data_IF_872090982759
#
_entry.id   IF_872090982759
#
_cell.length_a   1.000
_cell.length_b   1.000
_cell.length_c   1.000
_cell.angle_alpha   90.00
_cell.angle_beta   90.00
_cell.angle_gamma   90.00
#
_symmetry.space_group_name_H-M   'P 1'
#
loop_
_entity.id
_entity.type
_entity.pdbx_description
1 polymer ?
#
# COMPACT_ATOMS: atom_id res chain seq x y z
N UNK A 1 -14.07 0.32 -8.27
CA UNK A 1 -13.15 0.00 -7.71
C UNK A 1 -12.61 0.85 -6.30
N UNK A 2 -12.98 0.55 -5.49
CA UNK A 2 -12.93 1.41 -4.46
C UNK A 2 -12.10 0.91 -3.18
N UNK A 3 -12.19 -0.70 -3.07
CA UNK A 3 -11.15 -1.08 -1.76
C UNK A 3 -10.80 -2.30 -2.53
N UNK A 4 -9.80 -2.48 -2.46
CA UNK A 4 -9.07 -3.45 -3.10
C UNK A 4 -8.86 -4.64 -2.24
N UNK A 5 -8.91 -4.67 -0.63
CA UNK A 5 -9.18 -5.51 0.45
C UNK A 5 -10.38 -5.95 0.44
N UNK A 6 -11.63 -5.14 0.53
CA UNK A 6 -13.21 -5.68 0.75
C UNK A 6 -13.13 -6.53 -0.61
N UNK A 7 -12.70 -5.40 -2.37
CA UNK A 7 -12.69 -7.03 -2.95
C UNK A 7 -12.02 -8.05 -3.20
N UNK A 8 -11.37 -8.10 -2.66
CA UNK A 8 -10.71 -9.98 -2.28
C UNK A 8 -11.89 -10.58 -1.15
N UNK A 9 -12.27 -9.95 -0.15
CA UNK A 9 -13.06 -10.34 0.72
C UNK A 9 -14.60 -11.14 -0.16
N UNK A 10 -15.02 -10.15 -0.87
CA UNK A 10 -16.10 -10.49 -1.92
C UNK A 10 -15.45 -11.79 -2.97
N UNK A 11 -14.19 -11.63 -3.56
CA UNK A 11 -13.54 -12.34 -3.97
C UNK A 11 -13.96 -13.85 -3.63
N UNK A 12 -13.02 -14.07 -2.62
CA UNK A 12 -13.04 -14.87 -2.09
C UNK A 12 -14.10 -15.85 -0.91
N UNK A 13 -15.35 -15.04 -1.16
CA UNK A 13 -16.36 -15.26 -0.15
C UNK A 13 -16.07 -15.28 1.67
N UNK A 14 -15.32 -14.14 2.05
CA UNK A 14 -15.03 -13.76 3.52
C UNK A 14 -16.03 -12.77 3.84
N UNK A 15 -17.18 -12.88 3.24
CA UNK A 15 -18.22 -11.76 4.48
C UNK A 15 -19.04 -12.39 5.57
N UNK A 16 -19.42 -11.71 6.37
CA UNK A 16 -19.57 -12.25 7.45
C UNK A 16 -21.06 -12.83 7.06
N UNK A 17 -21.39 -13.94 7.95
CA UNK A 17 -22.70 -14.18 8.13
C UNK A 17 -24.07 -13.38 8.16
N UNK A 18 -23.83 -12.36 9.07
CA UNK A 18 -24.72 -11.54 9.36
C UNK A 18 -25.27 -10.85 8.07
N UNK A 19 -24.29 -10.28 7.13
CA UNK A 19 -24.51 -9.50 5.79
C UNK A 19 -25.09 -10.57 5.04
N UNK A 20 -24.57 -11.75 4.53
CA UNK A 20 -24.97 -12.71 3.66
C UNK A 20 -26.36 -13.66 3.96
N UNK A 21 -27.08 -13.60 4.99
CA UNK A 21 -28.63 -13.63 6.14
C UNK A 21 -28.91 -12.67 5.32
N UNK A 22 -29.10 -11.33 5.03
CA UNK A 22 -30.02 -10.12 4.87
C UNK A 22 -30.21 -10.78 3.43
N UNK A 23 -31.42 -10.23 2.57
CA UNK A 23 -31.91 -10.37 1.05
C UNK A 23 -31.30 -9.04 0.82
N UNK A 24 -29.69 -9.05 0.66
CA UNK A 24 -29.36 -7.68 -0.29
C UNK A 24 -28.47 -8.22 -1.28
N UNK A 25 -28.60 -6.48 -2.35
CA UNK A 25 -28.10 -7.35 -3.64
C UNK A 25 -26.55 -7.43 -2.81
N UNK A 26 -25.30 -7.36 -3.87
CA UNK A 26 -23.70 -7.33 -3.84
C UNK A 26 -23.36 -6.05 -3.18
N UNK A 27 -23.84 -5.18 -3.80
CA UNK A 27 -23.31 -3.31 -4.21
C UNK A 27 -24.17 -3.17 -2.49
N UNK A 28 -25.22 -3.36 -2.17
CA UNK A 28 -25.97 -3.44 -0.74
C UNK A 28 -24.96 -4.15 -0.08
N UNK A 29 -24.51 -5.03 0.52
CA UNK A 29 -23.84 -6.00 1.22
C UNK A 29 -22.24 -5.20 0.98
N UNK A 30 -21.63 -4.69 0.57
CA UNK A 30 -20.59 -3.84 -0.03
C UNK A 30 -20.71 -3.07 0.39
N UNK A 31 -21.08 -1.98 0.85
CA UNK A 31 -21.26 -1.06 1.08
C UNK A 31 -22.03 -0.84 2.65
N UNK A 32 -22.90 -1.93 3.24
CA UNK A 32 -23.25 -2.41 4.65
C UNK A 32 -22.15 -2.68 5.43
N UNK A 33 -20.90 -3.52 5.14
CA UNK A 33 -19.96 -3.79 5.23
C UNK A 33 -18.71 -2.57 5.24
N UNK A 34 -18.71 -1.70 4.73
CA UNK A 34 -17.99 -0.41 4.72
C UNK A 34 -18.60 0.67 5.23
N UNK A 35 -19.69 1.16 5.87
CA UNK A 35 -20.68 2.01 6.29
C UNK A 35 -21.18 1.66 7.41
N UNK A 36 -22.11 0.20 7.42
CA UNK A 36 -23.16 0.11 8.14
C UNK A 36 -23.98 -0.22 7.20
N UNK A 37 -25.15 -0.74 7.55
CA UNK A 37 -26.75 -0.94 7.25
C UNK A 37 -27.87 -0.75 8.11
N UNK A 38 -28.98 -0.10 8.05
CA UNK A 38 -29.99 -0.14 9.08
C UNK A 38 -31.19 0.23 8.27
N UNK A 39 -31.85 -0.69 8.28
CA UNK A 39 -32.99 -0.84 7.50
C UNK A 39 -34.55 -2.17 8.10
N UNK A 40 -35.19 -2.30 7.03
CA UNK A 40 -36.26 -3.26 7.46
C UNK A 40 -35.91 -4.64 7.36
N UNK A 41 -34.77 -4.67 6.48
CA UNK A 41 -33.91 -6.51 6.12
C UNK A 41 -33.18 -6.44 7.55
N UNK A 42 -32.75 -5.97 8.47
CA UNK A 42 -31.72 -5.93 9.61
C UNK A 42 -31.24 -5.05 9.62
N UNK A 43 -30.13 -4.99 10.45
CA UNK A 43 -28.58 -4.14 10.74
C UNK A 43 -27.92 -4.62 10.53
N UNK A 44 -26.80 -4.31 10.12
CA UNK A 44 -25.28 -4.46 9.65
C UNK A 44 -24.38 -3.66 10.65
N UNK A 45 -23.50 -3.62 11.39
CA UNK A 45 -22.36 -3.01 11.67
C UNK A 45 -21.49 -2.67 10.84
N UNK A 46 -20.66 -1.67 10.40
CA UNK A 46 -19.15 -1.32 9.74
C UNK A 46 -18.58 -2.14 10.17
N UNK A 47 -17.55 -2.50 9.54
CA UNK A 47 -16.54 -3.65 9.75
C UNK A 47 -15.20 -2.38 9.95
N UNK A 48 -14.31 -2.85 10.53
CA UNK A 48 -13.49 -1.70 11.41
C UNK A 48 -12.20 -1.46 9.94
N UNK A 49 -12.29 -0.24 9.86
CA UNK A 49 -10.98 0.55 9.18
C UNK A 49 -9.72 0.91 9.49
N UNK A 50 -9.03 -0.11 8.95
CA UNK A 50 -7.51 0.49 8.93
C UNK A 50 -6.53 1.26 8.34
N UNK A 51 -5.60 2.37 8.22
CA UNK A 51 -4.45 2.83 7.84
C UNK A 51 -3.72 1.39 6.34
N UNK A 52 -4.00 1.45 5.19
CA UNK A 52 -3.02 1.05 4.43
C UNK A 52 -1.33 1.37 4.31
N UNK A 53 -0.80 0.49 5.24
CA UNK A 53 0.36 0.77 5.75
C UNK A 53 0.96 2.02 6.49
N UNK A 54 1.50 2.85 5.96
CA UNK A 54 2.19 4.59 5.94
C UNK A 54 1.54 5.08 5.15
N UNK A 55 0.51 4.58 4.31
CA UNK A 55 -0.61 5.72 3.38
C UNK A 55 -1.79 6.35 4.06
N UNK A 56 -2.63 7.74 3.35
CA UNK A 56 -3.54 7.87 3.70
C UNK A 56 -4.41 7.48 3.42
N UNK A 57 -4.87 6.40 2.64
CA UNK A 57 -5.88 5.36 1.86
C UNK A 57 -6.01 4.48 3.18
N UNK A 58 -7.15 4.53 3.52
CA UNK A 58 -7.65 3.24 4.56
C UNK A 58 -8.32 2.23 3.86
N UNK A 59 -8.55 0.90 4.31
CA UNK A 59 -8.82 -0.45 3.94
C UNK A 59 -9.99 -0.96 4.70
N UNK A 60 -11.10 -1.49 4.37
CA UNK A 60 -12.14 -2.16 5.54
C UNK A 60 -11.29 -3.96 5.69
N UNK A 61 -11.12 -3.87 6.90
CA UNK A 61 -11.05 -5.18 7.09
C UNK A 61 -11.50 -6.09 7.23
N UNK A 62 -11.47 -7.29 6.42
CA UNK A 62 -12.44 -8.41 6.23
C UNK A 62 -12.41 -8.71 8.02
N UNK A 63 -13.53 -9.78 7.77
CA UNK A 63 -13.30 -10.93 9.57
C UNK A 63 -13.43 -12.32 8.98
N UNK A 64 -12.39 -12.89 9.51
CA UNK A 64 -12.67 -14.47 9.16
C UNK A 64 -13.45 -15.27 10.42
N UNK A 65 -14.54 -15.55 10.52
CA UNK A 65 -15.34 -16.01 11.67
C UNK A 65 -15.50 -17.61 11.47
N UNK A 66 -15.56 -18.78 12.45
CA UNK A 66 -15.72 -19.85 12.32
C UNK A 66 -16.48 -20.59 11.32
N UNK A 67 -17.74 -19.72 10.55
CA UNK A 67 -18.62 -20.33 9.54
C UNK A 67 -18.27 -19.53 8.11
N UNK A 68 -17.27 -18.84 8.10
CA UNK A 68 -16.31 -18.72 6.90
C UNK A 68 -15.91 -19.80 5.96
N UNK A 69 -16.59 -19.67 4.98
CA UNK A 69 -16.50 -20.61 3.84
C UNK A 69 -15.84 -20.21 2.90
N UNK A 70 -14.43 -19.93 2.85
CA UNK A 70 -13.43 -19.32 1.40
C UNK A 70 -13.42 -20.52 0.79
N UNK A 71 -13.89 -19.62 -0.49
CA UNK A 71 -14.24 -20.31 -1.86
C UNK A 71 -14.12 -19.02 -3.15
N UNK A 72 -14.10 -19.44 -4.00
CA UNK A 72 -14.18 -18.46 -5.49
C UNK A 72 -15.63 -17.87 -5.44
N UNK A 73 -16.05 -16.94 -5.63
CA UNK A 73 -17.48 -16.28 -5.11
C UNK A 73 -17.21 -15.13 -6.25
N UNK A 74 -16.78 -14.21 -5.76
CA UNK A 74 -16.32 -13.28 -6.46
C UNK A 74 -16.05 -13.30 -8.27
N UNK A 75 -16.48 -11.91 -9.19
CA UNK A 75 -16.07 -12.19 -10.50
C UNK A 75 -15.79 -10.62 -10.93
N UNK A 76 -15.67 -9.78 -10.53
CA UNK A 76 -15.41 -8.76 -10.69
C UNK A 76 -13.82 -8.85 -11.58
N UNK A 77 -12.47 -9.16 -10.57
CA UNK A 77 -11.25 -8.89 -11.86
C UNK A 77 -11.40 -10.13 -13.30
N UNK A 78 -12.38 -10.69 -13.06
CA UNK A 78 -12.64 -11.40 -14.44
C UNK A 78 -13.52 -10.58 -15.72
N UNK A 79 -13.95 -9.96 -15.41
CA UNK A 79 -14.99 -8.81 -16.04
C UNK A 79 -14.08 -8.06 -16.12
N UNK A 80 -13.31 -7.05 -15.20
CA UNK A 80 -12.33 -5.92 -15.58
C UNK A 80 -11.39 -6.32 -16.78
N UNK A 81 -10.88 -7.63 -16.60
CA UNK A 81 -9.92 -8.25 -17.48
C UNK A 81 -10.72 -8.25 -18.97
N UNK A 82 -11.54 -9.33 -18.94
CA UNK A 82 -12.29 -8.99 -19.87
C UNK A 82 -12.59 -7.66 -20.87
N UNK A 83 -13.13 -6.83 -19.70
CA UNK A 83 -13.61 -5.65 -20.52
C UNK A 83 -11.71 -5.08 -21.39
N UNK A 84 -11.00 -4.76 -20.53
CA UNK A 84 -9.57 -4.61 -21.05
C UNK A 84 -9.30 -5.30 -22.25
N UNK A 85 -9.26 -6.64 -22.55
CA UNK A 85 -9.02 -7.20 -23.76
C UNK A 85 -9.58 -6.94 -24.52
N UNK A 86 -11.24 -6.80 -24.06
CA UNK A 86 -12.46 -6.33 -25.19
C UNK A 86 -11.86 -4.90 -26.19
N UNK A 87 -11.26 -3.85 -25.11
CA UNK A 87 -10.46 -2.61 -25.95
C UNK A 87 -9.13 -3.05 -26.61
N UNK A 88 -8.87 -4.17 -26.53
CA UNK A 88 -7.35 -4.18 -27.29
C UNK A 88 -6.34 -4.18 -25.84
N UNK A 89 -6.16 -4.37 -24.62
CA UNK A 89 -5.59 -3.32 -23.76
C UNK A 89 -4.73 -5.08 -23.25
N UNK A 90 -3.35 -5.24 -23.68
CA UNK A 90 -3.37 -5.97 -22.91
C UNK A 90 -2.73 -5.94 -21.26
N UNK A 91 -3.88 -6.30 -20.33
CA UNK A 91 -3.71 -5.64 -19.03
C UNK A 91 -2.60 -7.49 -18.07
N UNK A 92 -2.05 -7.04 -17.04
CA UNK A 92 -1.80 -8.00 -16.27
C UNK A 92 -2.71 -7.71 -14.53
N UNK A 93 -3.70 -9.03 -14.52
CA UNK A 93 -4.55 -8.70 -13.49
C UNK A 93 -4.20 -8.78 -12.10
N UNK A 94 -4.12 -8.36 -11.08
CA UNK A 94 -3.74 -7.93 -10.02
C UNK A 94 -4.61 -8.27 -8.92
N UNK A 95 -3.83 -9.37 -7.88
CA UNK A 95 -5.15 -9.43 -6.83
C UNK A 95 -4.14 -9.31 -5.64
N UNK A 96 -4.50 -8.98 -4.51
CA UNK A 96 -3.84 -9.11 -3.05
C UNK A 96 -2.99 -10.50 -3.20
N UNK A 97 -1.98 -10.56 -2.30
CA UNK A 97 -1.75 -11.91 -2.19
C UNK A 97 -2.69 -12.34 -0.80
N UNK A 98 -2.47 -13.79 -0.79
CA UNK A 98 -2.96 -14.36 0.25
C UNK A 98 -1.72 -14.36 1.43
N UNK A 99 -0.73 -14.36 1.35
CA UNK A 99 -0.26 -13.71 3.12
C UNK A 99 -1.08 -12.19 3.85
N UNK A 100 -0.70 -11.58 2.20
CA UNK A 100 -1.15 -10.18 2.81
C UNK A 100 -3.00 -10.18 3.33
N UNK A 101 -3.24 -10.91 2.98
CA UNK A 101 -4.98 -10.89 2.73
C UNK A 101 -5.21 -11.60 4.34
N UNK A 102 -4.75 -12.40 4.63
CA UNK A 102 -4.55 -13.16 6.02
C UNK A 102 -3.78 -12.02 6.54
N UNK A 103 -3.11 -11.81 6.75
CA UNK A 103 -2.19 -10.66 7.79
C UNK A 103 -2.65 -9.39 8.00
N UNK A 104 -3.46 -9.37 7.08
CA UNK A 104 -4.66 -7.85 7.60
C UNK A 104 -5.98 -8.27 7.71
N UNK A 105 -6.14 -8.81 7.59
CA UNK A 105 -7.66 -9.63 8.04
C UNK A 105 -7.85 -9.57 9.70
N UNK A 106 -8.89 -9.42 10.37
CA UNK A 106 -9.71 -9.86 11.44
C UNK A 106 -9.82 -11.39 11.80
N UNK A 107 -9.53 -12.06 12.81
CA UNK A 107 -10.25 -12.98 13.03
C UNK A 107 -11.27 -13.48 14.10
N UNK A 108 -12.05 -13.92 14.52
CA UNK A 108 -13.36 -14.54 15.15
C UNK A 108 -12.39 -14.79 16.50
N UNK A 109 -12.89 -15.06 17.72
CA UNK A 109 -11.91 -16.02 18.63
C UNK A 109 -12.08 -17.50 18.53
N UNK A 110 -10.57 -17.82 18.72
CA UNK A 110 -10.32 -18.90 18.62
C UNK A 110 -10.01 -19.53 17.42
N UNK A 111 -10.27 -18.60 16.10
CA UNK A 111 -9.71 -18.73 15.11
C UNK A 111 -8.57 -18.40 14.43
N UNK A 112 -8.22 -19.12 13.28
CA UNK A 112 -6.69 -18.59 12.96
C UNK A 112 -6.11 -18.63 11.44
N UNK A 113 -5.52 -18.03 11.24
CA UNK A 113 -5.17 -17.83 9.83
C UNK A 113 -5.18 -19.02 9.21
N UNK A 114 -4.14 -19.90 9.80
CA UNK A 114 -3.71 -21.47 9.58
C UNK A 114 -5.00 -22.00 9.31
N UNK A 115 -5.94 -22.04 9.88
CA UNK A 115 -7.05 -22.77 9.49
C UNK A 115 -7.62 -22.49 8.01
N UNK A 116 -7.69 -21.36 7.40
CA UNK A 116 -7.68 -20.91 6.03
C UNK A 116 -6.97 -21.63 5.15
N UNK A 117 -5.58 -22.27 5.44
CA UNK A 117 -4.51 -21.79 4.33
C UNK A 117 -4.88 -22.83 2.94
N UNK A 118 -5.57 -24.21 3.06
CA UNK A 118 -5.97 -24.69 2.23
C UNK A 118 -7.03 -24.49 1.28
N UNK A 119 -7.92 -23.82 1.64
CA UNK A 119 -9.06 -23.65 1.21
C UNK A 119 -9.20 -22.22 0.72
N UNK A 120 -7.94 -21.80 0.98
CA UNK A 120 -7.72 -20.05 0.10
C UNK A 120 -6.56 -20.55 -0.77
N UNK A 121 -5.87 -21.27 -0.45
CA UNK A 121 -4.79 -22.06 -1.76
C UNK A 121 -5.52 -22.15 -2.99
N UNK A 122 -6.87 -23.23 -2.64
CA UNK A 122 -7.55 -23.78 -3.78
C UNK A 122 -8.28 -22.60 -4.54
N UNK A 123 -9.17 -21.64 -3.41
CA UNK A 123 -9.93 -20.75 -3.97
C UNK A 123 -8.99 -19.82 -5.35
N UNK A 124 -7.48 -19.39 -5.20
CA UNK A 124 -6.53 -18.77 -5.38
C UNK A 124 -6.18 -19.56 -6.96
N UNK A 125 -6.17 -20.81 -6.78
CA UNK A 125 -5.88 -21.81 -7.98
C UNK A 125 -7.09 -21.74 -9.34
N UNK A 126 -8.29 -21.58 -8.55
CA UNK A 126 -9.65 -21.35 -9.30
C UNK A 126 -9.47 -20.08 -9.98
N UNK A 127 -9.05 -18.89 -9.08
CA UNK A 127 -8.60 -17.77 -9.69
C UNK A 127 -7.65 -17.95 -11.16
N UNK A 128 -6.17 -18.46 -10.81
CA UNK A 128 -5.80 -18.87 -11.69
C UNK A 128 -6.01 -19.31 -13.15
N UNK A 129 -6.74 -20.66 -12.98
CA UNK A 129 -7.91 -21.16 -13.78
C UNK A 129 -8.50 -20.15 -14.84
N UNK A 130 -9.10 -20.02 -13.86
CA UNK A 130 -10.16 -18.51 -14.72
C UNK A 130 -9.62 -17.84 -15.96
N UNK A 131 -8.87 -16.69 -15.10
CA UNK A 131 -7.67 -15.35 -15.85
C UNK A 131 -7.44 -16.66 -17.28
N UNK A 132 -6.88 -17.66 -16.75
CA UNK A 132 -6.18 -18.64 -17.60
C UNK A 132 -6.99 -19.01 -19.11
N UNK A 133 -7.69 -19.41 -18.43
CA UNK A 133 -9.10 -19.62 -19.36
C UNK A 133 -9.55 -18.45 -20.46
N UNK A 134 -9.28 -17.15 -19.77
CA UNK A 134 -9.73 -16.00 -20.48
C UNK A 134 -8.62 -15.22 -21.24
N UNK A 135 -7.28 -16.08 -21.25
CA UNK A 135 -6.49 -15.53 -21.90
C UNK A 135 -5.66 -15.11 -21.13
N UNK A 136 -5.18 -14.69 -20.18
CA UNK A 136 -4.13 -14.16 -19.16
C UNK A 136 -2.88 -15.32 -19.57
N UNK A 137 -2.20 -14.25 -19.65
CA UNK A 137 -0.45 -14.82 -19.43
C UNK A 137 0.41 -14.89 -18.23
N UNK A 138 -0.44 -13.95 -17.39
CA UNK A 138 0.76 -13.51 -16.08
C UNK A 138 -0.60 -12.71 -15.55
N UNK A 139 -0.30 -13.12 -13.88
CA UNK A 139 -0.85 -12.30 -12.53
C UNK A 139 0.24 -11.74 -11.57
N UNK A 140 0.03 -10.62 -11.22
CA UNK A 140 0.48 -10.11 -10.49
C UNK A 140 -0.13 -10.48 -8.71
N UNK A 141 0.29 -10.81 -7.61
CA UNK A 141 0.11 -11.11 -6.46
C UNK A 141 0.67 -9.91 -5.63
N UNK A 142 -0.01 -9.03 -4.81
CA UNK A 142 0.58 -7.99 -4.24
C UNK A 142 0.76 -8.49 -2.70
N UNK A 143 2.02 -8.13 -2.18
CA UNK A 143 2.40 -8.73 -1.02
C UNK A 143 3.03 -7.63 0.34
N UNK A 144 2.79 -6.50 0.34
CA UNK A 144 3.42 -5.43 1.19
C UNK A 144 3.34 -6.13 2.72
N UNK A 145 2.78 -6.81 2.82
CA UNK A 145 2.76 -7.41 4.14
C UNK A 145 4.18 -8.12 4.41
N UNK A 146 5.29 -8.08 3.57
CA UNK A 146 6.12 -8.96 3.51
C UNK A 146 7.35 -8.03 3.94
N UNK A 147 7.17 -6.34 4.02
CA UNK A 147 8.32 -5.58 4.08
C UNK A 147 7.71 -5.49 5.81
N UNK A 148 7.04 -6.15 6.16
CA UNK A 148 7.08 -6.08 7.63
C UNK A 148 8.40 -6.77 8.82
N UNK A 149 7.99 -6.60 10.09
CA UNK A 149 9.15 -7.54 10.63
C UNK A 149 8.22 -8.71 10.98
N UNK A 150 8.81 -10.05 10.76
CA UNK A 150 8.01 -10.95 10.60
C UNK A 150 8.38 -12.01 11.71
N UNK A 151 7.80 -12.97 12.24
CA UNK A 151 8.02 -13.79 13.76
C UNK A 151 8.15 -15.09 12.54
N UNK A 152 8.74 -16.21 12.79
CA UNK A 152 8.83 -16.99 12.59
C UNK A 152 7.82 -18.27 12.21
N UNK A 153 6.82 -18.06 12.65
CA UNK A 153 5.45 -18.38 12.58
C UNK A 153 4.62 -17.80 11.32
N UNK A 154 5.00 -16.40 10.99
CA UNK A 154 4.31 -15.59 10.06
C UNK A 154 5.58 -16.06 8.87
N UNK A 155 6.44 -16.41 8.82
CA UNK A 155 7.28 -16.76 7.61
C UNK A 155 6.99 -18.31 7.23
N UNK A 156 6.77 -18.86 8.11
CA UNK A 156 6.31 -20.24 7.71
C UNK A 156 4.73 -20.16 7.20
N UNK A 157 4.08 -19.95 7.70
CA UNK A 157 2.96 -19.23 7.07
C UNK A 157 3.00 -18.68 5.66
N UNK A 158 3.63 -17.67 5.37
CA UNK A 158 3.97 -17.57 4.10
C UNK A 158 4.57 -18.46 3.11
N UNK A 159 5.28 -19.72 3.45
CA UNK A 159 6.25 -20.29 2.82
C UNK A 159 5.49 -21.44 2.46
N UNK A 160 4.40 -21.83 3.71
CA UNK A 160 3.15 -22.90 3.76
C UNK A 160 2.05 -22.48 2.08
N UNK A 161 2.00 -21.48 2.03
CA UNK A 161 0.75 -20.51 1.55
C UNK A 161 1.44 -20.83 -0.07
N UNK A 162 2.73 -20.26 0.01
CA UNK A 162 3.04 -19.70 -1.78
C UNK A 162 3.76 -21.81 -2.14
N UNK A 163 4.12 -22.24 -1.12
CA UNK A 163 4.79 -23.84 -1.81
C UNK A 163 3.55 -24.18 -1.95
N UNK A 164 2.31 -24.28 -1.35
CA UNK A 164 1.08 -24.77 -2.07
C UNK A 164 0.79 -24.34 -3.38
N UNK A 165 0.20 -22.56 -3.03
CA UNK A 165 0.10 -21.94 -4.49
C UNK A 165 0.56 -21.88 -5.74
N UNK A 166 1.91 -22.18 -5.48
CA UNK A 166 2.27 -22.26 -6.74
C UNK A 166 2.77 -23.63 -7.37
N UNK A 167 2.63 -24.74 -7.10
CA UNK A 167 3.15 -26.06 -7.11
C UNK A 167 2.14 -25.98 -8.50
N UNK A 168 0.99 -25.34 -8.81
CA UNK A 168 0.13 -25.23 -10.14
C UNK A 168 -0.47 -24.49 -10.29
N UNK A 169 0.49 -23.72 -11.06
CA UNK A 169 0.35 -22.00 -11.72
C UNK A 169 -0.43 -22.00 -12.61
N UNK A 170 -0.60 -22.59 -13.43
CA UNK A 170 -2.16 -22.96 -14.69
C UNK A 170 -1.64 -22.61 -15.68
N UNK A 171 -0.02 -22.32 -16.09
CA UNK A 171 0.67 -21.73 -16.90
C UNK A 171 0.61 -20.23 -17.17
N UNK A 172 -0.15 -19.41 -15.80
CA UNK A 172 0.55 -18.13 -15.72
C UNK A 172 1.98 -17.98 -15.14
N UNK A 173 2.27 -16.81 -15.38
CA UNK A 173 4.07 -16.29 -15.00
C UNK A 173 2.97 -15.38 -13.83
N UNK A 174 3.55 -15.87 -12.73
CA UNK A 174 3.26 -14.89 -11.27
C UNK A 174 4.40 -13.95 -11.23
N UNK A 175 3.85 -12.77 -10.88
CA UNK A 175 4.70 -11.99 -10.03
C UNK A 175 4.12 -11.60 -8.93
N UNK A 176 5.04 -11.78 -7.93
CA UNK A 176 5.09 -11.27 -6.36
C UNK A 176 5.34 -10.07 -6.41
N UNK A 177 4.45 -9.17 -6.10
CA UNK A 177 5.25 -7.50 -5.57
C UNK A 177 4.62 -7.37 -4.40
N UNK A 178 5.80 -6.66 -3.77
CA UNK A 178 6.02 -5.78 -2.90
C UNK A 178 6.27 -4.24 -2.54
N UNK A 179 6.02 -3.67 -1.80
CA UNK A 179 6.40 -2.34 -1.81
C UNK A 179 6.07 -1.72 -0.29
N UNK A 180 6.25 -0.60 -0.05
CA UNK A 180 6.50 0.11 1.27
C UNK A 180 7.55 -0.07 2.17
N UNK A 181 8.41 -0.55 1.79
CA UNK A 181 9.76 -1.40 2.32
C UNK A 181 10.78 -2.37 1.61
N UNK A 182 11.41 -2.70 2.89
CA UNK A 182 12.39 -4.01 2.23
C UNK A 182 12.43 -5.53 3.07
N UNK A 183 12.35 -6.66 2.02
CA UNK A 183 12.01 -7.69 2.47
C UNK A 183 12.79 -8.58 3.07
N UNK A 184 13.48 -7.91 4.24
CA UNK A 184 14.90 -8.49 4.75
C UNK A 184 14.78 -9.70 5.67
N UNK A 185 13.45 -9.64 6.30
CA UNK A 185 13.46 -11.12 6.59
C UNK A 185 12.87 -12.47 5.93
N UNK A 186 12.67 -12.12 4.54
CA UNK A 186 11.67 -13.33 3.84
C UNK A 186 12.98 -13.21 2.27
N UNK A 187 13.92 -12.58 2.05
CA UNK A 187 14.36 -11.97 1.00
C UNK A 187 15.05 -13.53 0.35
N UNK A 188 15.41 -14.48 1.33
CA UNK A 188 16.17 -15.28 0.95
C UNK A 188 14.96 -16.53 0.15
N UNK A 189 13.83 -16.41 0.96
CA UNK A 189 12.94 -17.83 0.58
C UNK A 189 12.01 -16.93 -0.59
N UNK A 190 12.02 -16.36 -0.57
CA UNK A 190 11.08 -14.97 -1.70
C UNK A 190 12.09 -15.74 -3.01
N UNK A 191 13.17 -15.07 -3.25
CA UNK A 191 13.88 -15.59 -3.98
C UNK A 191 14.05 -16.71 -4.50
N UNK A 192 13.79 -17.62 -3.69
CA UNK A 192 13.79 -19.55 -4.01
C UNK A 192 12.47 -19.80 -4.41
N UNK A 193 11.26 -19.16 -4.01
CA UNK A 193 10.01 -19.40 -4.49
C UNK A 193 9.75 -19.94 -6.09
N UNK A 194 8.91 -20.19 -6.86
CA UNK A 194 8.94 -20.76 -8.44
C UNK A 194 8.08 -19.79 -8.73
N UNK A 195 8.56 -18.47 -8.74
CA UNK A 195 8.17 -17.50 -9.40
C UNK A 195 9.00 -17.11 -10.28
N UNK A 196 7.92 -16.22 -11.40
CA UNK A 196 8.92 -15.99 -13.02
C UNK A 196 9.06 -14.21 -12.65
N UNK A 197 8.58 -13.12 -11.53
CA UNK A 197 9.05 -12.11 -10.83
C UNK A 197 8.84 -11.51 -9.98
N UNK A 198 9.71 -11.13 -8.98
CA UNK A 198 9.65 -10.46 -7.72
C UNK A 198 10.21 -8.91 -8.15
N UNK A 199 8.78 -8.29 -7.66
CA UNK A 199 9.05 -7.00 -7.28
C UNK A 199 9.12 -6.00 -6.04
N UNK A 200 10.42 -5.41 -6.29
CA UNK A 200 10.80 -4.68 -5.22
C UNK A 200 11.17 -3.20 -4.70
N UNK A 201 10.80 -2.69 -3.59
CA UNK A 201 10.82 -1.56 -3.43
C UNK A 201 12.37 -0.38 -3.21
N UNK A 202 12.72 -0.45 -4.16
CA UNK A 202 14.34 0.55 -4.16
C UNK A 202 14.07 2.10 -3.36
N UNK A 203 12.67 2.72 -3.61
CA UNK A 203 12.49 3.88 -2.55
C UNK A 203 12.57 4.10 -1.00
N UNK A 204 11.36 3.27 -0.50
CA UNK A 204 11.66 3.10 0.75
C UNK A 204 11.94 1.56 1.28
N UNK A 205 12.49 0.80 0.86
CA UNK A 205 13.22 -0.58 1.32
C UNK A 205 14.27 -0.40 1.28
N UNK A 206 15.15 0.55 2.26
CA UNK A 206 16.55 0.86 2.51
C UNK A 206 17.57 -0.03 2.36
N UNK A 207 17.16 -1.67 2.77
CA UNK A 207 18.04 -2.36 2.58
C UNK A 207 17.76 -3.01 1.11
N UNK A 208 16.96 -3.15 0.38
CA UNK A 208 16.63 -3.49 -1.14
C UNK A 208 18.01 -3.64 -1.90
N UNK A 209 18.52 -2.59 -2.04
CA UNK A 209 19.79 -2.65 -2.90
C UNK A 209 20.85 -3.80 -1.93
N UNK A 210 20.83 -3.47 -1.02
CA UNK A 210 22.14 -4.57 -0.40
C UNK A 210 21.70 -5.73 -0.55
N UNK A 211 20.16 -6.44 -0.01
CA UNK A 211 19.55 -7.47 -0.60
C UNK A 211 20.15 -8.04 -2.02
N UNK A 212 19.71 -7.20 -2.94
CA UNK A 212 19.80 -7.45 -4.28
C UNK A 212 21.07 -7.87 -4.45
N UNK A 213 22.15 -7.18 -4.21
CA UNK A 213 23.48 -7.12 -4.54
C UNK A 213 24.13 -8.84 -3.57
N UNK A 214 23.68 -8.96 -2.19
CA UNK A 214 23.42 -10.60 -1.90
C UNK A 214 23.27 -11.28 -3.06
N UNK A 215 22.56 -11.27 -4.35
CA UNK A 215 22.24 -12.44 -4.80
C UNK A 215 20.91 -11.99 -5.68
N UNK A 216 20.75 -12.11 -6.69
CA UNK A 216 19.40 -12.17 -7.73
C UNK A 216 19.16 -13.26 -8.35
N UNK A 217 17.91 -14.29 -8.68
CA UNK A 217 18.56 -15.56 -9.53
C UNK A 217 18.11 -14.99 -11.11
N UNK A 218 19.02 -15.42 -12.22
CA UNK A 218 19.08 -14.79 -13.40
C UNK A 218 18.03 -15.32 -13.74
N UNK A 219 17.11 -16.85 -13.50
CA UNK A 219 15.92 -17.01 -14.12
C UNK A 219 14.52 -16.25 -14.33
N UNK A 220 14.59 -15.26 -12.77
CA UNK A 220 13.39 -14.37 -12.63
C UNK A 220 13.97 -12.86 -12.98
N UNK A 221 12.85 -12.05 -13.28
CA UNK A 221 12.80 -10.76 -13.68
C UNK A 221 12.66 -9.95 -11.97
N UNK A 222 13.42 -9.28 -12.33
CA UNK A 222 13.22 -7.99 -11.17
C UNK A 222 12.55 -6.75 -11.80
N UNK A 223 11.29 -6.94 -10.79
CA UNK A 223 10.51 -5.24 -11.18
C UNK A 223 10.76 -4.34 -9.96
N UNK A 224 12.16 -3.49 -10.81
CA UNK A 224 12.63 -2.58 -9.87
C UNK A 224 11.39 -1.24 -9.63
N UNK A 225 11.59 -1.07 -8.54
CA UNK A 225 10.60 -0.33 -8.24
C UNK A 225 11.46 1.46 -7.74
N UNK A 226 11.55 1.83 -9.32
CA UNK A 226 12.95 2.76 -8.53
C UNK A 226 11.92 4.29 -8.73
N UNK A 227 10.65 4.70 -9.48
CA UNK A 227 10.54 5.78 -9.10
C UNK A 227 9.33 5.90 -8.02
N UNK A 228 9.23 7.04 -7.12
CA UNK A 228 8.51 7.04 -5.95
C UNK A 228 7.15 7.48 -6.50
N UNK A 229 6.26 6.06 -5.58
CA UNK A 229 4.65 6.27 -6.38
C UNK A 229 3.84 6.93 -5.28
N UNK A 230 4.32 7.52 -3.97
CA UNK A 230 3.76 7.83 -2.94
C UNK A 230 4.13 9.61 -2.82
N UNK A 231 5.15 9.82 -3.51
CA UNK A 231 5.35 11.28 -3.39
C UNK A 231 4.73 12.18 -4.60
N UNK A 232 4.40 13.66 -4.44
CA UNK A 232 4.27 14.54 -5.71
C UNK A 232 5.43 14.85 -6.50
N UNK A 233 6.65 14.47 -6.03
CA UNK A 233 8.24 14.95 -6.67
C UNK A 233 8.34 14.68 -7.53
N UNK A 234 9.28 15.12 -8.83
CA UNK A 234 10.01 14.61 -9.68
C UNK A 234 11.11 13.50 -9.62
N UNK A 235 11.49 12.65 -9.87
CA UNK A 235 12.08 11.83 -9.51
C UNK A 235 13.39 12.34 -10.20
N UNK A 236 14.80 12.19 -9.64
CA UNK A 236 16.20 12.70 -10.14
C UNK A 236 17.09 11.09 -10.85
N UNK A 237 17.09 11.18 -11.93
CA UNK A 237 17.42 10.32 -13.15
C UNK A 237 18.97 9.78 -12.68
N UNK A 238 19.73 11.20 -12.41
CA UNK A 238 21.10 10.35 -11.73
C UNK A 238 21.33 9.51 -10.70
N UNK A 239 20.69 9.93 -9.67
CA UNK A 239 19.84 8.66 -8.18
C UNK A 239 19.95 7.50 -8.56
N UNK A 240 18.47 7.74 -9.76
CA UNK A 240 18.13 6.27 -9.61
C UNK A 240 19.14 5.34 -10.79
N UNK A 241 19.61 6.14 -11.92
CA UNK A 241 20.39 5.41 -12.56
C UNK A 241 21.62 4.84 -11.59
N UNK A 242 22.64 5.44 -10.57
CA UNK A 242 23.09 4.69 -9.89
C UNK A 242 23.14 3.95 -8.64
N UNK A 243 21.31 3.71 -8.55
CA UNK A 243 20.80 2.75 -7.76
C UNK A 243 20.71 1.72 -8.89
N UNK A 244 20.31 1.75 -9.87
CA UNK A 244 20.18 0.80 -11.40
C UNK A 244 21.40 -0.06 -11.63
N UNK A 245 22.63 0.74 -11.81
CA UNK A 245 23.81 0.29 -12.32
C UNK A 245 24.47 -0.08 -11.32
N UNK A 246 24.06 -0.82 -10.15
CA UNK A 246 24.05 -1.37 -9.10
C UNK A 246 23.94 -2.82 -9.07
N UNK A 247 22.74 -2.95 -9.73
CA UNK A 247 21.20 -4.15 -9.68
C UNK A 247 22.29 -5.55 -9.89
N UNK A 248 22.88 -6.31 -9.69
CA UNK A 248 23.10 -7.43 -10.74
C UNK A 248 22.05 -8.36 -11.25
N UNK A 249 20.91 -8.08 -10.90
CA UNK A 249 19.87 -8.93 -12.20
C UNK A 249 20.02 -8.67 -13.67
N UNK A 250 20.21 -9.84 -13.80
CA UNK A 250 20.30 -9.77 -15.78
C UNK A 250 19.00 -9.36 -16.77
N UNK A 251 17.69 -9.45 -16.22
CA UNK A 251 15.88 -9.30 -16.46
C UNK A 251 15.34 -8.31 -15.35
N UNK A 252 15.42 -6.72 -15.62
CA UNK A 252 14.92 -5.72 -15.09
C UNK A 252 13.51 -4.97 -15.80
N UNK A 253 12.83 -4.51 -15.09
CA UNK A 253 11.23 -4.01 -15.39
C UNK A 253 11.21 -2.93 -14.61
N UNK A 254 11.31 -1.81 -15.02
CA UNK A 254 11.72 -0.42 -14.35
C UNK A 254 9.51 -0.42 -13.59
N UNK A 255 9.88 0.01 -12.88
CA UNK A 255 8.42 0.09 -11.72
C UNK A 255 8.44 1.55 -11.13
N UNK A 256 6.87 1.88 -10.83
CA UNK A 256 7.01 3.08 -9.56
C UNK A 256 7.26 1.77 -8.54
N UNK A 257 7.29 2.54 -7.33
CA UNK A 257 8.12 2.00 -6.28
C UNK A 257 6.45 1.36 -5.21
N UNK A 258 5.27 1.98 -5.51
CA UNK A 258 4.12 1.38 -5.35
C UNK A 258 2.97 2.32 -6.35
N UNK A 259 1.85 1.83 -5.94
CA UNK A 259 0.72 2.01 -6.91
C UNK A 259 0.60 3.16 -6.64
N UNK A 260 -0.14 3.86 -8.01
CA UNK A 260 0.38 5.67 -8.00
C UNK A 260 -1.47 6.00 -7.54
N UNK A 261 -2.11 4.98 -6.76
CA UNK A 261 -3.35 5.60 -6.41
C UNK A 261 -3.32 6.86 -5.38
N UNK A 262 -1.54 7.06 -4.65
CA UNK A 262 -1.33 7.62 -3.58
C UNK A 262 -1.08 9.35 -3.88
N UNK A 263 -0.77 9.38 -5.37
CA UNK A 263 -0.60 10.49 -5.60
C UNK A 263 -1.97 11.23 -6.55
N UNK A 264 -1.73 12.49 -7.04
CA UNK A 264 -2.32 13.35 -7.73
C UNK A 264 -2.71 12.43 -9.55
N UNK A 265 -3.78 12.54 -10.09
CA UNK A 265 -3.62 12.39 -11.75
C UNK A 265 -2.78 12.39 -12.56
N UNK A 266 -2.75 14.34 -12.51
CA UNK A 266 -1.97 14.98 -13.67
C UNK A 266 -1.46 16.01 -13.44
N UNK A 267 -0.71 17.17 -13.28
CA UNK A 267 0.21 18.32 -13.52
C UNK A 267 -0.45 19.49 -14.02
N UNK A 268 -0.94 18.48 -15.33
CA UNK A 268 -1.68 19.34 -16.66
C UNK A 268 -3.00 20.73 -15.89
N UNK A 269 -3.37 20.41 -15.28
CA UNK A 269 -4.69 21.46 -14.61
C UNK A 269 -4.41 21.93 -13.43
N UNK A 270 -2.95 22.32 -12.89
CA UNK A 270 -2.42 23.04 -11.96
C UNK A 270 -1.97 24.11 -12.04
N UNK A 271 -2.28 25.16 -11.36
CA UNK A 271 -2.35 26.73 -11.80
C UNK A 271 -1.12 27.06 -10.79
N UNK A 272 0.54 26.74 -10.37
CA UNK A 272 1.42 26.92 -10.29
C UNK A 272 2.21 27.95 -10.85
N UNK A 273 3.39 28.90 -10.04
CA UNK A 273 4.61 29.06 -10.65
C UNK A 273 5.69 28.00 -11.28
N UNK A 274 5.80 28.03 -12.35
CA UNK A 274 6.63 27.43 -13.03
C UNK A 274 8.09 26.87 -12.71
N UNK A 275 8.62 27.59 -11.98
CA UNK A 275 9.91 26.96 -11.13
C UNK A 275 9.41 26.31 -9.78
N UNK A 276 8.23 25.99 -9.54
CA UNK A 276 7.78 24.90 -8.41
C UNK A 276 7.07 23.68 -9.26
N UNK A 277 6.54 24.06 -10.34
CA UNK A 277 5.35 23.08 -11.01
C UNK A 277 6.23 21.97 -11.62
N UNK A 278 7.66 22.49 -12.60
CA UNK A 278 8.57 21.98 -12.98
C UNK A 278 9.32 20.64 -11.84
N UNK A 279 9.37 20.54 -10.77
CA UNK A 279 9.53 19.54 -9.56
C UNK A 279 8.03 18.66 -9.29
N UNK A 280 7.16 19.21 -9.92
CA UNK A 280 6.04 17.88 -9.28
C UNK A 280 6.22 16.91 -10.63
N UNK A 281 5.69 15.61 -10.09
CA UNK A 281 5.29 14.46 -10.72
C UNK A 281 4.27 14.06 -10.12
N UNK A 282 2.83 13.98 -11.13
CA UNK A 282 1.99 12.85 -10.74
C UNK A 282 1.54 11.76 -11.19
N UNK A 283 0.89 11.05 -11.02
CA UNK A 283 0.85 9.66 -11.76
C UNK A 283 1.43 9.53 -13.41
N UNK A 284 0.72 10.28 -14.17
CA UNK A 284 0.79 10.42 -15.38
C UNK A 284 2.60 11.04 -15.99
N UNK A 285 2.80 12.14 -15.10
CA UNK A 285 4.32 12.20 -15.27
C UNK A 285 4.89 11.39 -14.89
N UNK A 286 4.52 10.38 -13.39
CA UNK A 286 5.76 9.41 -13.17
C UNK A 286 5.74 8.44 -14.32
N UNK A 287 5.09 8.14 -15.05
CA UNK A 287 4.63 6.76 -16.26
C UNK A 287 5.68 7.40 -17.35
N UNK A 288 5.97 8.89 -17.31
CA UNK A 288 6.71 9.50 -18.28
C UNK A 288 8.10 9.35 -17.89
N UNK A 289 8.34 9.28 -16.61
CA UNK A 289 9.59 9.34 -15.98
C UNK A 289 10.08 7.64 -16.12
N UNK A 290 9.25 6.94 -15.98
CA UNK A 290 9.47 5.42 -16.18
C UNK A 290 10.29 5.26 -17.44
N UNK A 291 8.95 5.65 -18.49
CA UNK A 291 9.65 5.44 -20.08
C UNK A 291 11.40 6.09 -20.24
N UNK A 292 10.88 7.93 -19.81
CA UNK A 292 12.77 8.37 -19.71
C UNK A 292 13.80 7.53 -19.22
N UNK A 293 13.74 6.77 -18.39
CA UNK A 293 14.73 5.91 -17.39
C UNK A 293 15.54 4.94 -18.20
N UNK A 294 14.04 4.41 -19.12
CA UNK A 294 14.28 3.59 -19.80
C UNK A 294 14.83 3.61 -21.02
N UNK A 295 14.47 4.88 -21.51
CA UNK A 295 15.24 5.35 -22.86
C UNK A 295 16.58 5.40 -22.23
N UNK A 296 16.80 5.89 -21.39
CA UNK A 296 18.26 6.33 -21.02
C UNK A 296 19.39 5.37 -20.66
N UNK A 297 19.01 3.95 -20.23
CA UNK A 297 19.34 2.88 -19.97
C UNK A 297 19.73 2.19 -21.28
N UNK A 298 18.96 2.76 -22.28
CA UNK A 298 18.78 1.88 -23.81
C UNK A 298 20.04 2.97 -24.65
N UNK A 299 20.34 4.28 -24.27
CA UNK A 299 21.07 5.32 -25.08
C UNK A 299 20.64 5.85 -25.86
N UNK A 300 19.13 6.27 -25.73
CA UNK A 300 18.85 7.00 -26.57
C UNK A 300 17.72 8.31 -25.39
N UNK A 301 17.99 8.38 -23.92
CA UNK A 301 17.23 9.42 -23.31
C UNK A 301 18.21 10.38 -22.97
N UNK A 302 19.25 10.78 -23.76
CA UNK A 302 20.17 11.80 -23.59
C UNK A 302 19.56 13.42 -23.36
N UNK A 303 18.30 14.14 -23.94
CA UNK A 303 17.56 15.04 -23.49
C UNK A 303 17.24 15.45 -22.73
N UNK A 304 16.34 14.19 -22.10
CA UNK A 304 15.85 13.78 -20.97
C UNK A 304 16.73 14.15 -20.19
N UNK A 305 17.83 13.08 -20.03
CA UNK A 305 18.52 12.89 -18.89
C UNK A 305 19.10 14.89 -18.70
N UNK A 306 19.85 15.31 -19.67
CA UNK A 306 20.24 16.57 -19.31
C UNK A 306 19.06 17.77 -18.84
N UNK A 307 17.71 17.99 -19.38
CA UNK A 307 16.70 18.56 -19.13
C UNK A 307 16.66 18.26 -17.19
N UNK A 308 16.59 16.94 -17.03
CA UNK A 308 16.14 16.63 -15.54
C UNK A 308 17.44 16.91 -14.49
N UNK A 309 18.53 16.83 -15.43
CA UNK A 309 19.99 17.07 -14.76
C UNK A 309 19.94 19.19 -14.46
N UNK A 310 19.50 19.51 -15.29
CA UNK A 310 19.61 21.40 -15.15
C UNK A 310 18.54 21.31 -14.11
N UNK A 311 17.19 21.23 -14.32
CA UNK A 311 16.22 21.12 -13.27
C UNK A 311 16.84 20.79 -12.11
N UNK A 312 17.31 19.77 -11.37
CA UNK A 312 17.82 19.37 -10.56
C UNK A 312 19.32 20.51 -9.88
N UNK A 313 19.88 21.11 -10.70
CA UNK A 313 20.70 21.93 -10.79
C UNK A 313 20.04 23.25 -10.34
N UNK A 314 18.60 23.67 -10.48
CA UNK A 314 17.98 24.86 -10.38
C UNK A 314 17.51 24.72 -8.45
N UNK A 315 18.07 26.16 -7.92
CA UNK A 315 17.20 26.23 -6.37
C UNK A 315 15.84 26.29 -6.64
N UNK A 316 15.22 25.81 -6.03
CA UNK A 316 13.80 25.54 -5.64
C UNK A 316 13.52 26.34 -5.20
N UNK A 317 13.83 27.09 -3.54
CA UNK A 317 13.38 28.15 -3.01
C UNK A 317 15.01 28.35 -2.58
N UNK A 318 15.14 29.95 -2.06
CA UNK A 318 15.83 30.43 -1.89
C UNK A 318 16.23 30.21 -0.99
N UNK A 319 17.70 29.82 0.05
CA UNK A 319 18.43 29.24 0.20
C UNK A 319 18.33 30.01 2.07
N UNK A 320 17.73 29.33 2.94
CA UNK A 320 17.80 30.19 4.51
C UNK A 320 18.89 29.24 5.00
N UNK A 321 20.15 30.39 5.08
CA UNK A 321 21.69 30.59 5.82
C UNK A 321 21.04 30.19 6.96
N UNK A 322 20.66 30.81 7.76
CA UNK A 322 20.23 30.87 9.28
C UNK A 322 19.59 29.68 10.05
N UNK A 323 18.51 28.94 9.06
CA UNK A 323 17.86 27.54 9.17
C UNK A 323 19.23 26.68 9.01
N UNK A 324 20.08 26.49 7.97
CA UNK A 324 20.91 25.14 7.82
C UNK A 324 21.88 25.83 8.62
N UNK A 325 22.27 26.89 9.00
CA UNK A 325 23.50 26.68 10.10
C UNK A 325 22.68 26.41 11.58
N UNK A 326 21.35 26.19 11.91
CA UNK A 326 20.88 25.88 12.79
C UNK A 326 20.64 24.54 12.95
N UNK A 327 20.59 23.68 11.88
CA UNK A 327 20.29 22.40 11.73
C UNK A 327 21.46 22.22 11.96
N UNK A 328 22.83 22.69 11.32
CA UNK A 328 24.32 21.97 11.47
C UNK A 328 24.39 21.98 12.55
N UNK A 329 24.33 22.98 13.72
CA UNK A 329 24.66 23.08 14.94
C UNK A 329 23.88 22.24 15.87
N UNK A 330 23.00 21.18 15.25
CA UNK A 330 21.84 19.96 16.34
C UNK A 330 22.83 19.31 17.29
N UNK A 331 23.43 18.95 18.32
CA UNK A 331 23.83 17.58 18.90
C UNK A 331 23.08 16.66 19.84
N UNK A 332 23.23 15.79 19.95
CA UNK A 332 22.63 14.58 20.71
C UNK A 332 22.02 15.58 21.71
N UNK A 333 22.66 16.08 22.38
CA UNK A 333 21.93 17.12 23.59
C UNK A 333 20.24 17.94 23.47
N UNK A 334 20.41 18.05 22.21
CA UNK A 334 19.25 18.59 21.64
C UNK A 334 18.27 17.80 21.17
N UNK A 335 18.42 16.68 20.75
CA UNK A 335 17.71 15.01 20.53
C UNK A 335 17.33 15.12 22.35
N UNK A 336 18.02 15.01 23.50
CA UNK A 336 17.66 14.66 24.69
C UNK A 336 16.93 15.45 25.26
N UNK A 337 15.51 14.82 25.86
CA UNK A 337 14.44 15.56 26.68
C UNK A 337 14.28 15.39 28.23
N UNK A 338 15.11 16.62 28.46
CA UNK A 338 15.16 16.39 30.26
C UNK A 338 14.57 17.13 30.88
N UNK A 339 13.87 16.81 31.90
CA UNK A 339 14.37 15.58 32.72
C UNK A 339 13.81 14.18 32.39
N UNK A 340 14.75 13.09 32.80
CA UNK A 340 14.44 12.08 31.83
C UNK A 340 12.68 11.38 32.18
N UNK A 341 12.26 10.89 31.16
CA UNK A 341 10.82 10.36 31.89
C UNK A 341 10.59 10.02 32.75
N UNK A 342 11.02 9.18 33.96
CA UNK A 342 10.82 9.02 35.00
C UNK A 342 10.34 9.78 36.07
N UNK A 343 11.25 11.00 35.69
CA UNK A 343 11.33 12.02 36.86
C UNK A 343 10.18 13.02 36.46
N UNK A 344 10.27 13.13 34.91
CA UNK A 344 9.18 14.28 34.18
C UNK A 344 7.44 13.49 34.90
N UNK A 345 7.73 12.03 35.34
CA UNK A 345 6.14 11.80 35.64
C UNK A 345 5.87 11.72 36.60
N UNK A 346 6.73 11.82 37.56
CA UNK A 346 6.73 12.13 38.72
C UNK A 346 6.12 14.02 38.91
N UNK A 347 6.44 14.63 38.34
CA UNK A 347 6.30 15.95 38.47
C UNK A 347 5.06 16.34 37.95
N UNK A 348 4.35 16.15 36.55
CA UNK A 348 3.40 15.51 35.93
C UNK A 348 1.87 15.35 36.64
N UNK A 349 2.52 13.83 37.14
CA UNK A 349 1.13 13.30 37.90
C UNK A 349 0.76 14.29 39.59
N UNK A 350 1.75 14.68 40.36
CA UNK A 350 1.78 15.57 41.16
C UNK A 350 0.94 17.39 40.59
N UNK A 351 1.37 17.85 39.58
CA UNK A 351 1.16 18.76 38.75
C UNK A 351 -0.68 18.95 38.27
N UNK A 352 -0.65 18.18 37.20
CA UNK A 352 -2.04 17.72 36.87
C UNK A 352 -3.06 16.97 37.81
N UNK A 353 -2.67 16.67 38.94
CA UNK A 353 -3.58 15.16 39.58
C UNK A 353 -4.20 14.15 38.78
N UNK A 354 -4.02 14.09 37.90
CA UNK A 354 -4.91 12.89 36.78
C UNK A 354 -5.18 11.51 37.07
N UNK A 355 -6.12 11.14 37.10
CA UNK A 355 -6.50 9.57 37.54
C UNK A 355 -5.18 8.88 37.27
N UNK A 356 -5.22 7.53 37.41
CA UNK A 356 -4.08 6.75 36.64
C UNK A 356 -4.53 6.16 35.19
N UNK A 357 -5.34 5.96 35.12
CA UNK A 357 -5.88 5.93 33.54
C UNK A 357 -6.64 7.31 33.18
N UNK A 358 -6.37 8.59 32.60
CA UNK A 358 -7.26 9.62 32.32
C UNK A 358 -7.59 9.21 30.94
N UNK A 359 -9.07 9.55 30.60
CA UNK A 359 -9.34 9.63 29.23
C UNK A 359 -9.59 11.20 28.48
N UNK A 360 -9.57 11.52 27.81
CA UNK A 360 -10.04 12.55 27.09
C UNK A 360 -10.74 12.14 25.60
N UNK A 361 -11.21 13.33 25.08
CA UNK A 361 -11.68 13.50 23.45
C UNK A 361 -10.35 13.00 22.80
N UNK A 362 -10.75 12.80 21.67
CA UNK A 362 -10.12 12.35 20.71
C UNK A 362 -10.38 13.70 19.63
N UNK A 363 -11.35 14.56 19.82
CA UNK A 363 -11.78 15.36 19.45
C UNK A 363 -12.71 16.53 19.47
N UNK A 364 -13.78 17.05 18.79
CA UNK A 364 -14.46 18.40 19.22
C UNK A 364 -15.31 17.57 19.60
N UNK A 365 -16.44 17.39 20.63
CA UNK A 365 -17.96 17.30 20.74
C UNK A 365 -18.57 17.54 19.32
N UNK A 366 -19.61 16.71 18.93
CA UNK A 366 -20.09 17.12 17.81
C UNK A 366 -20.98 18.73 18.39
N UNK A 367 -21.11 19.41 16.80
CA UNK A 367 -21.41 20.38 17.62
C UNK A 367 -22.81 20.21 16.89
N UNK A 368 -23.78 20.19 17.66
CA UNK A 368 -25.25 20.42 17.63
C UNK A 368 -25.61 21.72 16.74
N UNK A 369 -26.84 21.98 16.34
CA UNK A 369 -27.54 22.99 15.37
C UNK A 369 -27.45 24.24 16.74
N UNK A 370 -27.76 24.06 18.21
CA UNK A 370 -28.29 24.29 19.41
C UNK A 370 -26.67 25.21 19.88
N UNK A 371 -25.87 24.24 19.94
CA UNK A 371 -24.15 24.62 20.38
C UNK A 371 -23.83 25.92 19.41
N UNK A 372 -24.06 25.58 17.77
CA UNK A 372 -23.91 26.84 16.72
C UNK A 372 -24.25 27.65 17.03
N UNK A 373 -25.82 28.14 17.46
CA UNK A 373 -26.85 29.53 17.64
C UNK A 373 -26.50 30.02 18.28
N UNK A 374 -26.02 29.44 19.85
CA UNK A 374 -25.39 29.88 20.86
C UNK A 374 -23.91 30.56 20.73
N UNK A 375 -23.15 29.91 20.50
CA UNK A 375 -22.05 30.64 20.06
C UNK A 375 -21.80 31.76 18.79
N UNK A 376 -23.24 31.64 17.74
CA UNK A 376 -23.76 32.99 16.56
C UNK A 376 -23.79 33.79 17.61
N UNK A 377 -24.85 33.56 18.54
CA UNK A 377 -25.58 34.51 19.69
C UNK A 377 -24.59 35.41 20.37
N UNK A 378 -23.52 34.72 21.14
CA UNK A 378 -22.68 35.12 21.86
C UNK A 378 -21.85 36.31 20.78
N UNK A 379 -21.30 35.47 19.47
CA UNK A 379 -20.32 36.64 18.72
C UNK A 379 -21.27 37.82 18.46
N UNK A 380 -22.43 37.67 18.40
CA UNK A 380 -23.39 39.16 18.28
C UNK A 380 -23.39 39.82 19.42
N UNK A 381 -22.89 39.31 20.85
CA UNK A 381 -23.81 40.21 21.80
C UNK A 381 -25.06 40.14 22.61
N UNK A 382 -25.49 39.07 21.72
CA UNK A 382 -26.81 38.36 22.11
C UNK A 382 -26.77 37.54 23.43
N UNK A 383 -26.26 37.17 23.54
CA UNK A 383 -25.82 36.26 24.70
C UNK A 383 -24.30 36.73 25.63
N UNK A 384 -24.61 36.71 27.08
CA UNK A 384 -23.40 36.81 28.09
C UNK A 384 -22.73 36.08 28.32
#
# INVERSE_FOLDING_TARGET
HYDNFLDAAFLFNVVPASVQNLDLTDLEQYFALARGYQGEKGDVRALPMKKWFNTNYHYIVPKFEKTTEVKLAGHKIFDEYQEAKELGINTRPVVVGPFTFLQLSDFEDGVKAEDFVDSLVAAYQEVFAKLAELGATRIQLDEPALVKDLSAEEKALFLDLYNKLLADKKGLEVLIQTYFGDVRDVYNDLVNLPVDGIGLDFVEGKKTLELVKGGFPADKTLYAGIVNGKNIWRNNYEKSLEILDQVPAEKVVLTTSCSLLHVPFTTANEDFEPAILNHFAFAVEKLGELRDLDAIRNGQGAEALAANKELFATERVGANAELHARIAALTEADYTRLPAFAEREKIQKEAFKLPALPTTTIGSFPQTKEVRAKRLAFRKGELT
#
